data_IF_435043252851
#
_entry.id   IF_435043252851
#
_cell.length_a   1.000
_cell.length_b   1.000
_cell.length_c   1.000
_cell.angle_alpha   90.00
_cell.angle_beta   90.00
_cell.angle_gamma   90.00
#
_symmetry.space_group_name_H-M   'P 1'
#
loop_
_entity.id
_entity.type
_entity.pdbx_description
1 polymer ?
#
# COMPACT_ATOMS: atom_id res chain seq x y z
N UNK A 1 -29.66 -4.24 47.15
CA UNK A 1 -30.20 -3.34 46.50
C UNK A 1 -28.73 -2.13 46.55
N UNK A 2 -29.22 -1.43 45.74
CA UNK A 2 -28.01 -0.21 45.20
C UNK A 2 -26.85 -1.00 44.18
N UNK A 3 -26.59 -0.93 42.65
CA UNK A 3 -27.36 -0.17 41.59
C UNK A 3 -26.34 0.41 40.78
N UNK A 4 -26.26 -0.24 39.76
CA UNK A 4 -25.70 0.14 38.89
C UNK A 4 -25.87 0.78 37.69
N UNK A 5 -25.89 1.81 37.98
CA UNK A 5 -26.25 3.31 37.07
C UNK A 5 -25.49 3.39 36.13
N UNK A 6 -26.46 3.08 34.68
CA UNK A 6 -26.22 2.70 33.49
C UNK A 6 -25.43 4.09 32.94
N UNK A 7 -23.89 4.29 32.30
CA UNK A 7 -23.60 5.01 31.82
C UNK A 7 -24.33 5.72 30.19
N UNK A 8 -25.41 5.79 30.61
CA UNK A 8 -26.02 6.55 29.40
C UNK A 8 -25.01 7.36 28.31
N UNK A 9 -24.97 6.78 27.47
CA UNK A 9 -24.42 7.44 25.82
C UNK A 9 -24.92 9.00 25.79
N UNK A 10 -24.05 10.07 26.14
CA UNK A 10 -24.52 11.21 26.16
C UNK A 10 -25.13 11.59 25.05
N UNK A 11 -26.44 12.33 24.88
CA UNK A 11 -27.18 13.37 23.74
C UNK A 11 -26.23 13.93 22.99
N UNK A 12 -25.84 13.28 21.69
CA UNK A 12 -24.88 13.68 20.85
C UNK A 12 -25.32 14.93 20.36
N UNK A 13 -24.61 15.90 19.68
CA UNK A 13 -24.65 17.76 19.02
C UNK A 13 -25.70 17.22 17.84
N UNK A 14 -25.89 16.57 17.28
CA UNK A 14 -26.05 15.88 16.17
C UNK A 14 -27.64 15.20 16.40
N UNK A 15 -28.75 15.10 15.14
CA UNK A 15 -29.94 14.06 15.43
C UNK A 15 -29.43 12.95 14.75
N UNK A 16 -29.64 11.86 15.73
CA UNK A 16 -29.37 10.43 15.44
C UNK A 16 -30.13 9.43 14.70
N UNK A 17 -31.45 10.06 14.78
CA UNK A 17 -32.82 9.69 13.78
C UNK A 17 -32.38 9.88 12.23
N UNK A 18 -31.75 11.13 12.05
CA UNK A 18 -31.54 11.22 10.88
C UNK A 18 -30.09 10.58 10.33
N UNK A 19 -29.58 9.92 11.10
CA UNK A 19 -27.88 9.57 10.20
C UNK A 19 -28.86 7.98 10.41
N UNK A 20 -30.08 7.32 10.56
CA UNK A 20 -30.62 6.08 10.55
C UNK A 20 -30.62 5.34 11.95
N UNK A 21 -30.26 5.75 13.38
CA UNK A 21 -30.79 4.84 14.41
C UNK A 21 -31.95 5.04 14.93
N UNK A 22 -33.11 4.85 15.25
CA UNK A 22 -34.47 4.69 15.32
C UNK A 22 -34.15 5.47 17.39
N UNK A 23 -34.76 6.45 17.94
CA UNK A 23 -34.72 6.36 18.95
C UNK A 23 -34.66 4.98 20.02
N UNK A 24 -33.73 5.36 21.14
CA UNK A 24 -33.32 4.23 21.73
C UNK A 24 -32.70 2.82 20.73
N UNK A 25 -32.23 2.73 19.62
CA UNK A 25 -31.81 1.54 18.61
C UNK A 25 -30.23 1.07 19.47
N UNK A 26 -29.94 0.31 19.30
CA UNK A 26 -28.57 -0.26 19.82
C UNK A 26 -27.42 0.10 19.08
N UNK A 27 -26.66 1.05 19.46
CA UNK A 27 -25.66 1.46 18.51
C UNK A 27 -24.69 0.91 18.90
N UNK A 28 -23.48 0.94 17.61
CA UNK A 28 -22.58 -0.13 17.39
C UNK A 28 -21.53 -0.28 19.04
N UNK A 29 -21.45 -1.72 19.36
CA UNK A 29 -20.22 -1.82 20.27
C UNK A 29 -19.01 -0.61 20.48
N UNK A 30 -18.55 -0.21 21.71
CA UNK A 30 -17.74 0.47 22.01
C UNK A 30 -16.33 -0.38 22.08
N UNK A 31 -15.73 -0.19 20.38
CA UNK A 31 -13.99 -1.00 20.19
C UNK A 31 -13.21 -0.13 20.98
N UNK A 32 -12.90 -1.14 22.11
CA UNK A 32 -11.69 -0.79 23.03
C UNK A 32 -10.58 -1.18 22.79
N UNK A 33 -9.80 -1.58 21.30
CA UNK A 33 -8.50 -1.62 20.97
C UNK A 33 -8.55 -1.25 19.40
N UNK A 34 -7.65 -0.35 18.92
CA UNK A 34 -7.76 -0.12 17.41
C UNK A 34 -7.65 -1.60 16.93
N UNK A 35 -8.03 -1.47 15.58
CA UNK A 35 -7.95 -3.13 14.63
C UNK A 35 -6.29 -3.30 14.44
N UNK A 36 -6.17 -4.50 14.38
CA UNK A 36 -4.81 -5.03 13.90
C UNK A 36 -4.54 -4.12 12.59
N UNK A 37 -3.33 -4.09 12.62
CA UNK A 37 -3.01 -3.47 10.83
C UNK A 37 -2.65 -4.52 10.07
N UNK A 38 -3.16 -5.98 10.09
CA UNK A 38 -2.91 -6.64 8.99
C UNK A 38 -4.08 -7.51 9.07
N UNK A 39 -5.36 -6.98 8.66
CA UNK A 39 -6.77 -7.69 8.73
C UNK A 39 -6.23 -9.67 8.17
N UNK A 40 -6.62 -10.22 8.88
CA UNK A 40 -7.02 -12.41 8.45
C UNK A 40 -7.35 -11.91 7.03
N UNK A 41 -7.32 -12.41 6.21
CA UNK A 41 -7.83 -12.57 4.85
C UNK A 41 -8.18 -13.72 4.46
N UNK A 42 -9.50 -14.00 3.94
CA UNK A 42 -10.33 -15.14 3.98
C UNK A 42 -9.91 -16.35 3.03
N UNK A 43 -8.93 -15.40 1.56
CA UNK A 43 -8.44 -16.13 0.61
C UNK A 43 -6.95 -15.67 0.63
N UNK A 44 -5.79 -17.20 0.24
CA UNK A 44 -4.55 -17.20 0.83
C UNK A 44 -3.98 -16.97 -1.00
N UNK A 45 -2.96 -16.34 -1.49
CA UNK A 45 -2.38 -16.53 -2.78
C UNK A 45 -2.20 -17.66 -3.03
N UNK A 46 -2.37 -18.03 -4.62
CA UNK A 46 -2.21 -19.39 -4.74
C UNK A 46 -0.55 -19.44 -4.90
N UNK A 47 -0.01 -21.01 -4.40
CA UNK A 47 1.23 -21.00 -4.48
C UNK A 47 2.23 -20.56 -6.37
N UNK A 48 3.27 -20.88 -5.74
CA UNK A 48 4.23 -20.30 -6.76
C UNK A 48 3.79 -22.07 -7.74
N UNK A 49 3.95 -21.62 -9.42
CA UNK A 49 4.45 -22.90 -10.10
C UNK A 49 5.61 -23.76 -9.77
N UNK A 50 5.67 -24.65 -9.76
CA UNK A 50 7.01 -25.15 -9.53
C UNK A 50 6.83 -26.55 -10.68
N UNK A 51 8.65 -26.90 -10.84
CA UNK A 51 9.01 -27.78 -11.71
C UNK A 51 10.39 -26.91 -12.80
N UNK A 52 10.96 -27.82 -13.11
CA UNK A 52 12.53 -27.43 -14.01
C UNK A 52 12.52 -26.41 -14.51
N UNK A 53 11.27 -26.28 -15.92
CA UNK A 53 11.40 -25.25 -16.60
C UNK A 53 11.01 -23.55 -15.86
N UNK A 54 10.33 -23.67 -15.03
CA UNK A 54 9.97 -22.12 -13.72
C UNK A 54 11.37 -22.04 -13.00
N UNK A 55 12.12 -23.52 -12.56
CA UNK A 55 13.18 -22.82 -11.55
C UNK A 55 14.42 -22.55 -12.93
N UNK A 56 14.50 -22.99 -14.04
CA UNK A 56 15.49 -22.75 -15.05
C UNK A 56 15.04 -21.03 -15.50
N UNK A 57 13.54 -20.55 -15.77
CA UNK A 57 13.10 -19.10 -15.85
C UNK A 57 13.82 -18.16 -15.24
N UNK A 58 13.62 -18.93 -13.47
CA UNK A 58 13.56 -18.46 -12.67
C UNK A 58 15.56 -18.03 -12.06
N UNK A 59 16.05 -18.84 -12.50
CA UNK A 59 17.77 -18.81 -12.17
C UNK A 59 18.18 -17.59 -13.54
N UNK A 60 17.73 -17.88 -14.92
CA UNK A 60 18.08 -17.18 -15.93
C UNK A 60 17.44 -15.90 -15.85
N UNK A 61 16.51 -15.33 -15.21
CA UNK A 61 15.86 -13.89 -14.47
C UNK A 61 17.19 -13.57 -13.68
N UNK A 62 17.83 -14.04 -12.47
CA UNK A 62 18.15 -13.82 -12.18
C UNK A 62 19.92 -13.49 -12.63
N UNK A 63 20.36 -14.58 -13.20
CA UNK A 63 21.74 -14.04 -13.94
C UNK A 63 21.41 -12.84 -15.07
N UNK A 64 20.65 -12.36 -15.47
CA UNK A 64 20.18 -11.60 -16.72
C UNK A 64 20.84 -10.02 -15.58
N UNK A 65 19.69 -9.88 -14.52
CA UNK A 65 19.74 -8.99 -13.61
C UNK A 65 21.20 -8.54 -13.23
N UNK A 66 22.35 -9.66 -12.86
CA UNK A 66 23.32 -9.45 -12.73
C UNK A 66 24.28 -8.83 -14.32
N UNK A 67 23.78 -9.98 -15.54
CA UNK A 67 24.57 -9.34 -16.66
C UNK A 67 24.64 -8.10 -17.11
N UNK A 68 22.76 -7.22 -17.08
CA UNK A 68 22.45 -5.92 -17.41
C UNK A 68 23.33 -4.91 -16.50
N UNK A 69 23.88 -5.52 -15.22
CA UNK A 69 24.64 -4.51 -14.74
C UNK A 69 25.92 -4.69 -14.99
N UNK A 70 26.18 -5.56 -15.74
CA UNK A 70 27.55 -5.26 -16.32
C UNK A 70 27.95 -4.51 -17.81
N UNK A 71 26.51 -4.43 -18.44
CA UNK A 71 26.64 -4.04 -19.70
C UNK A 71 27.00 -2.37 -19.65
N UNK A 72 27.90 -2.14 -20.94
CA UNK A 72 27.62 -0.36 -21.18
C UNK A 72 26.69 -0.11 -21.15
N UNK A 73 25.58 -0.12 -21.29
CA UNK A 73 24.54 0.55 -21.51
C UNK A 73 23.77 0.36 -20.02
N UNK A 74 23.96 0.15 -18.86
CA UNK A 74 23.95 0.43 -17.63
C UNK A 74 24.29 1.68 -17.20
N UNK A 75 23.95 3.14 -16.94
CA UNK A 75 23.94 3.98 -16.62
C UNK A 75 24.26 4.09 -15.09
N UNK A 76 24.64 4.21 -14.38
CA UNK A 76 25.26 4.60 -13.01
C UNK A 76 24.87 6.14 -13.15
N UNK A 77 24.06 6.16 -11.55
CA UNK A 77 23.73 7.44 -11.22
C UNK A 77 25.32 8.41 -10.47
N UNK A 78 26.35 7.77 -10.97
CA UNK A 78 27.75 8.14 -10.27
C UNK A 78 27.72 9.22 -11.41
N UNK A 79 27.84 8.66 -12.89
CA UNK A 79 28.33 9.93 -13.80
C UNK A 79 27.12 11.32 -13.86
N UNK A 80 27.13 11.58 -12.84
CA UNK A 80 26.31 13.08 -12.62
C UNK A 80 26.58 13.66 -13.62
N UNK A 81 27.59 14.06 -14.75
CA UNK A 81 27.62 14.96 -15.66
C UNK A 81 27.07 14.76 -16.76
N UNK A 82 26.53 13.27 -16.97
CA UNK A 82 26.13 12.44 -18.22
C UNK A 82 24.55 13.06 -18.27
N UNK A 83 23.70 12.91 -16.72
CA UNK A 83 22.30 12.90 -16.80
C UNK A 83 22.09 14.73 -16.70
N UNK A 84 22.77 15.68 -16.12
CA UNK A 84 22.50 16.94 -16.56
C UNK A 84 22.68 17.41 -17.84
N UNK A 85 23.42 17.05 -18.64
CA UNK A 85 24.20 17.35 -20.42
C UNK A 85 22.56 16.61 -21.35
N UNK A 86 22.20 15.64 -20.69
CA UNK A 86 20.52 15.15 -20.84
C UNK A 86 19.60 15.96 -20.58
N UNK A 87 19.35 16.47 -19.38
CA UNK A 87 18.40 17.19 -18.70
C UNK A 87 18.31 18.48 -19.34
N UNK A 88 19.51 19.11 -19.36
CA UNK A 88 19.79 20.51 -20.12
C UNK A 88 19.33 20.29 -21.26
N UNK A 89 19.64 19.36 -22.27
CA UNK A 89 19.34 19.54 -23.92
C UNK A 89 17.80 18.35 -23.68
N UNK A 90 17.36 18.22 -23.21
CA UNK A 90 15.71 17.93 -23.07
C UNK A 90 15.34 19.19 -22.74
N UNK A 91 15.43 19.77 -21.56
CA UNK A 91 14.82 21.31 -21.19
C UNK A 91 14.92 22.79 -22.44
N UNK A 92 16.20 22.07 -23.15
CA UNK A 92 16.30 23.06 -23.99
C UNK A 92 15.44 22.99 -25.51
N UNK A 93 15.24 21.87 -25.68
CA UNK A 93 14.63 21.38 -27.14
C UNK A 93 12.84 21.58 -26.21
N UNK A 94 12.91 21.38 -25.24
CA UNK A 94 11.47 21.42 -24.80
C UNK A 94 11.20 22.70 -24.69
N UNK A 95 12.16 23.93 -24.70
CA UNK A 95 12.18 25.20 -24.45
C UNK A 95 11.84 26.18 -25.73
N UNK A 96 12.64 25.69 -26.90
CA UNK A 96 13.04 26.30 -28.09
C UNK A 96 11.64 25.28 -28.83
N UNK A 97 11.38 24.87 -28.63
CA UNK A 97 9.75 24.23 -29.49
C UNK A 97 8.03 24.80 -29.09
#
# INVERSE_FOLDING_TARGET
HAGEAGRGRAALTFNIEAVGFAKGAALPEDVLEPPAPYPSTENKPVPLKTGEDEDYMLALKQELRGTTKTLPYFLTVEHHEGLFVCFLFISLVVTVL
#
